data_IF_331022564437
#
_entry.id   IF_331022564437
#
_cell.length_a   1.000
_cell.length_b   1.000
_cell.length_c   1.000
_cell.angle_alpha   90.00
_cell.angle_beta   90.00
_cell.angle_gamma   90.00
#
_symmetry.space_group_name_H-M   'P 1'
#
loop_
_entity.id
_entity.type
_entity.pdbx_description
1 polymer ?
#
# COMPACT_ATOMS: atom_id res chain seq x y z
N UNK A 1 -28.39 0.39 -3.16
CA UNK A 1 -27.27 0.17 -4.14
C UNK A 1 -27.36 1.50 -5.23
N UNK A 2 -26.67 2.45 -5.05
CA UNK A 2 -26.30 3.53 -5.87
C UNK A 2 -25.18 2.88 -7.45
N UNK A 3 -25.60 3.51 -8.44
CA UNK A 3 -24.85 2.82 -9.45
C UNK A 3 -23.87 3.80 -9.80
N UNK A 4 -22.46 3.73 -8.85
CA UNK A 4 -21.41 4.68 -9.41
C UNK A 4 -21.30 4.55 -10.89
N UNK A 5 -21.26 5.85 -11.57
CA UNK A 5 -21.06 5.68 -13.10
C UNK A 5 -19.91 5.84 -13.36
N UNK A 6 -19.40 4.78 -14.59
CA UNK A 6 -18.05 4.62 -14.69
C UNK A 6 -17.24 5.79 -14.89
N UNK A 7 -18.02 6.77 -15.23
CA UNK A 7 -16.83 8.11 -15.52
C UNK A 7 -16.13 8.30 -14.09
N UNK A 8 -17.03 8.77 -12.81
CA UNK A 8 -16.88 8.80 -11.44
C UNK A 8 -15.21 7.86 -11.03
N UNK A 9 -15.45 6.61 -11.84
CA UNK A 9 -14.44 5.95 -11.31
C UNK A 9 -13.35 6.10 -11.61
N UNK A 10 -13.20 5.97 -12.86
CA UNK A 10 -11.99 6.34 -13.74
C UNK A 10 -11.48 7.47 -13.26
N UNK A 11 -12.28 8.69 -12.79
CA UNK A 11 -11.88 10.14 -12.45
C UNK A 11 -11.05 9.70 -11.10
N UNK A 12 -11.79 9.10 -9.86
CA UNK A 12 -11.46 9.25 -8.93
C UNK A 12 -10.19 8.13 -8.61
N UNK A 13 -10.35 7.40 -9.30
CA UNK A 13 -8.90 6.14 -9.83
C UNK A 13 -7.58 6.57 -9.78
N UNK A 14 -7.70 7.93 -11.04
CA UNK A 14 -6.56 8.57 -11.62
C UNK A 14 -6.48 9.59 -10.42
N UNK A 15 -7.09 10.20 -9.87
CA UNK A 15 -6.88 11.61 -8.83
C UNK A 15 -6.40 10.57 -7.69
N UNK A 16 -6.27 9.71 -7.34
CA UNK A 16 -5.87 8.83 -5.94
C UNK A 16 -4.52 8.44 -6.36
N UNK A 17 -4.40 7.70 -7.99
CA UNK A 17 -3.48 7.04 -8.44
C UNK A 17 -2.42 8.29 -8.22
N UNK A 18 -2.33 9.56 -8.82
CA UNK A 18 -1.57 10.71 -9.00
C UNK A 18 -1.28 11.13 -7.48
N UNK A 19 -2.35 11.12 -6.78
CA UNK A 19 -1.57 11.36 -5.37
C UNK A 19 -1.10 10.78 -4.43
N UNK A 20 -1.26 9.12 -4.61
CA UNK A 20 0.01 8.22 -4.20
C UNK A 20 1.50 8.25 -4.84
N UNK A 21 1.81 8.36 -6.07
CA UNK A 21 2.50 8.48 -6.57
C UNK A 21 3.50 9.54 -6.32
N UNK A 22 2.53 10.92 -5.59
CA UNK A 22 3.33 12.03 -5.35
C UNK A 22 3.74 11.86 -4.10
N UNK A 23 3.04 11.20 -3.09
CA UNK A 23 3.70 10.88 -1.61
C UNK A 23 4.92 9.97 -1.54
N UNK A 24 4.49 8.75 -2.51
CA UNK A 24 5.72 7.55 -2.81
C UNK A 24 6.93 8.06 -3.31
N UNK A 25 6.87 8.97 -4.28
CA UNK A 25 8.16 9.88 -5.06
C UNK A 25 8.92 10.59 -3.77
N UNK A 26 8.40 10.46 -2.66
CA UNK A 26 9.30 11.63 -2.23
C UNK A 26 9.86 10.47 -0.87
N UNK A 27 9.73 9.21 -0.55
CA UNK A 27 10.86 8.45 -0.04
C UNK A 27 11.59 7.34 -0.53
N UNK A 28 11.14 7.31 -2.05
CA UNK A 28 11.69 6.36 -2.91
C UNK A 28 10.93 6.39 -4.06
N UNK A 29 11.75 5.54 -5.24
CA UNK A 29 11.99 5.55 -6.52
C UNK A 29 10.69 4.70 -7.08
N UNK A 30 9.80 5.08 -8.17
CA UNK A 30 8.97 4.33 -8.81
C UNK A 30 9.58 2.98 -9.88
N UNK A 31 9.28 1.35 -9.45
CA UNK A 31 9.86 -0.01 -10.18
C UNK A 31 10.37 0.06 -11.66
N UNK A 32 11.52 0.27 -11.91
CA UNK A 32 11.28 0.49 -13.21
C UNK A 32 11.98 -1.09 -13.88
N UNK A 33 10.42 -1.49 -14.80
CA UNK A 33 11.23 -2.86 -15.43
C UNK A 33 12.58 -3.31 -16.05
N UNK A 34 13.03 -1.85 -16.49
CA UNK A 34 13.56 -2.28 -17.44
C UNK A 34 15.64 -2.27 -16.74
N UNK A 35 15.57 -1.26 -15.78
CA UNK A 35 16.65 -1.70 -14.77
C UNK A 35 16.44 -2.64 -13.21
N UNK A 36 15.24 -3.03 -13.35
CA UNK A 36 14.74 -4.03 -12.16
C UNK A 36 15.09 -3.63 -10.59
N UNK A 37 15.24 -2.30 -10.83
CA UNK A 37 15.64 -0.89 -9.47
C UNK A 37 14.23 -0.35 -9.18
N UNK A 38 13.66 0.25 -7.81
CA UNK A 38 12.86 0.89 -7.43
C UNK A 38 12.62 0.68 -6.14
N UNK A 39 11.87 1.28 -4.98
CA UNK A 39 11.29 1.02 -4.09
C UNK A 39 10.09 0.85 -3.72
N UNK A 40 8.76 1.22 -4.83
CA UNK A 40 7.81 1.01 -5.00
C UNK A 40 7.05 0.55 -6.31
N UNK A 41 6.10 -0.12 -6.48
CA UNK A 41 5.06 0.02 -7.71
C UNK A 41 3.18 0.03 -7.59
N UNK A 42 3.10 0.99 -7.63
CA UNK A 42 1.29 1.06 -7.95
C UNK A 42 0.82 0.29 -9.54
N UNK A 43 -0.06 -0.80 -8.81
CA UNK A 43 -0.30 -1.64 -9.72
C UNK A 43 -1.58 -0.38 -11.24
N UNK A 44 -1.42 -0.11 -11.75
CA UNK A 44 -1.99 0.94 -13.31
C UNK A 44 -3.36 0.40 -14.04
N UNK A 45 -3.65 -1.25 -13.54
CA UNK A 45 -5.26 -1.63 -13.77
C UNK A 45 -5.95 -1.83 -12.85
N UNK A 46 -7.23 -1.04 -13.02
CA UNK A 46 -8.21 -0.92 -11.83
C UNK A 46 -8.78 -2.43 -12.45
N UNK A 47 -9.06 -2.98 -11.88
CA UNK A 47 -9.56 -4.68 -11.17
C UNK A 47 -11.14 -4.25 -11.19
N UNK A 48 -11.88 -3.23 -10.43
CA UNK A 48 -13.20 -2.96 -10.66
C UNK A 48 -13.98 -2.69 -9.49
N UNK A 49 -12.49 -2.77 -8.25
CA UNK A 49 -12.15 -2.69 -7.08
C UNK A 49 -12.16 -1.13 -6.53
N UNK A 50 -13.05 -0.74 -5.66
CA UNK A 50 -12.38 0.55 -5.00
C UNK A 50 -11.32 0.78 -4.40
N UNK A 51 -10.20 0.07 -4.95
CA UNK A 51 -8.64 -0.11 -3.90
C UNK A 51 -7.87 0.22 -4.68
N UNK A 52 -6.89 0.34 -4.26
CA UNK A 52 -5.05 0.62 -4.98
C UNK A 52 -4.58 -0.44 -4.77
N UNK A 53 -3.60 -1.28 -5.06
CA UNK A 53 -2.88 -2.07 -4.97
C UNK A 53 -1.40 -1.45 -5.23
N UNK A 54 -0.62 -1.61 -4.28
CA UNK A 54 1.09 -1.05 -4.49
C UNK A 54 1.62 -2.22 -4.00
N UNK A 55 2.81 -2.14 -4.40
CA UNK A 55 4.32 -2.95 -3.84
C UNK A 55 5.11 -2.44 -3.40
N UNK A 56 5.15 -2.95 -1.76
CA UNK A 56 7.37 -2.31 -1.79
C UNK A 56 8.06 -3.03 -1.85
N UNK A 57 9.23 -2.95 -3.07
CA UNK A 57 10.81 -3.15 -2.82
C UNK A 57 11.46 -3.04 -1.76
N UNK A 58 11.15 -2.03 -0.56
CA UNK A 58 11.86 -1.68 0.26
C UNK A 58 10.83 -1.83 1.09
N UNK A 59 12.09 -1.93 3.06
CA UNK A 59 11.85 -2.09 3.87
C UNK A 59 11.39 -0.39 4.26
N UNK A 60 12.16 0.25 3.90
CA UNK A 60 11.79 2.07 4.49
C UNK A 60 10.61 2.28 4.01
N UNK A 61 10.23 1.98 2.56
CA UNK A 61 8.85 1.88 2.15
C UNK A 61 7.57 2.24 3.76
N UNK A 62 7.95 1.16 4.50
CA UNK A 62 7.09 0.77 5.30
C UNK A 62 7.12 1.62 6.95
N UNK A 63 8.18 2.80 6.69
CA UNK A 63 8.09 3.83 7.62
C UNK A 63 7.12 4.47 7.77
N UNK A 64 6.31 4.73 9.50
CA UNK A 64 4.84 5.03 9.47
C UNK A 64 4.70 6.40 9.06
N UNK A 65 5.25 7.03 8.65
CA UNK A 65 4.81 8.37 8.42
C UNK A 65 4.58 8.21 6.39
N UNK A 66 5.17 7.10 6.02
CA UNK A 66 5.07 7.24 4.41
C UNK A 66 3.21 6.38 4.48
N UNK A 67 2.77 5.69 5.81
CA UNK A 67 2.02 4.73 5.77
C UNK A 67 0.61 5.64 6.68
N UNK A 68 0.95 6.56 7.03
CA UNK A 68 0.21 7.93 7.69
C UNK A 68 -0.08 8.69 6.64
N UNK A 69 0.72 9.23 6.02
CA UNK A 69 0.30 9.80 4.34
C UNK A 69 -0.35 9.32 3.59
N UNK A 70 -0.59 8.11 2.72
CA UNK A 70 -0.98 7.29 2.33
C UNK A 70 -2.76 7.12 3.09
N UNK A 71 -2.48 6.97 4.12
CA UNK A 71 -3.86 6.75 5.34
C UNK A 71 -4.68 8.29 4.94
N UNK A 72 -3.89 9.23 5.54
CA UNK A 72 -4.53 10.65 5.20
C UNK A 72 -5.07 10.38 3.61
N UNK A 73 -4.50 10.72 2.76
CA UNK A 73 -5.23 10.77 1.47
C UNK A 73 -6.75 10.15 1.47
N UNK A 74 -6.75 9.21 1.63
CA UNK A 74 -8.21 8.64 1.70
C UNK A 74 -9.47 8.78 2.65
N UNK A 75 -8.82 10.12 3.17
CA UNK A 75 -10.19 10.97 3.93
C UNK A 75 -10.79 11.73 2.60
N UNK A 76 -10.12 12.06 1.70
CA UNK A 76 -10.96 12.50 0.33
C UNK A 76 -11.40 11.53 -0.42
N UNK A 77 -11.65 9.98 -0.27
CA UNK A 77 -11.75 9.15 -1.38
C UNK A 77 -12.45 8.40 -0.61
N UNK A 78 -14.01 8.75 -0.05
CA UNK A 78 -14.56 8.17 0.70
C UNK A 78 -15.02 6.48 0.08
N UNK A 79 -14.74 5.49 0.66
CA UNK A 79 -14.68 3.85 0.88
C UNK A 79 -13.77 3.56 -0.19
N UNK A 80 -12.96 4.39 -0.64
CA UNK A 80 -11.37 3.52 -1.62
C UNK A 80 -10.43 2.81 0.12
N UNK A 81 -9.59 2.25 -0.40
CA UNK A 81 -9.00 1.84 0.18
C UNK A 81 -7.50 1.36 -0.72
N UNK A 82 -6.23 1.16 0.19
CA UNK A 82 -5.17 1.15 -0.73
C UNK A 82 -4.55 -0.35 0.21
N UNK A 83 -4.46 -1.17 -0.64
CA UNK A 83 -3.30 -1.90 -0.55
C UNK A 83 -1.93 -2.07 -0.49
N UNK A 84 -1.01 -2.09 0.49
CA UNK A 84 0.13 -2.42 0.51
C UNK A 84 0.93 -3.77 0.75
N UNK A 85 1.74 -4.18 -0.41
CA UNK A 85 2.20 -5.56 -0.36
C UNK A 85 3.61 -5.24 0.12
N UNK A 86 4.42 -6.33 1.18
CA UNK A 86 5.70 -6.25 0.92
C UNK A 86 6.31 -7.32 -0.23
N UNK A 87 6.84 -6.96 -1.20
CA UNK A 87 7.37 -7.26 -2.23
C UNK A 87 9.15 -7.09 -2.23
N UNK A 88 9.60 -7.87 -1.34
CA UNK A 88 10.99 -7.59 -0.20
C UNK A 88 11.02 -9.56 -0.43
N UNK A 89 11.24 -9.95 -1.21
CA UNK A 89 11.76 -11.23 -1.45
C UNK A 89 12.95 -11.26 -1.34
N UNK A 90 13.66 -11.87 -0.01
CA UNK A 90 14.76 -12.27 -0.06
C UNK A 90 15.48 -13.39 -0.97
N UNK A 91 16.52 -13.52 -1.21
CA UNK A 91 17.37 -14.48 -2.14
C UNK A 91 17.07 -15.49 -1.30
N UNK A 92 16.46 -16.87 -1.62
CA UNK A 92 16.57 -18.23 -0.88
C UNK A 92 16.00 -18.44 0.23
N UNK A 93 14.84 -17.50 0.63
CA UNK A 93 13.62 -17.46 1.38
C UNK A 93 12.51 -17.26 1.68
N UNK A 94 11.92 -18.22 1.63
CA UNK A 94 10.46 -18.11 1.83
C UNK A 94 9.49 -16.85 2.38
N UNK A 95 9.08 -15.97 1.39
CA UNK A 95 8.48 -15.17 2.12
C UNK A 95 6.91 -15.24 1.82
N UNK A 96 6.11 -14.65 2.93
CA UNK A 96 5.21 -15.06 2.98
C UNK A 96 4.31 -13.96 2.46
N UNK A 97 3.33 -14.00 1.64
CA UNK A 97 2.18 -12.77 1.27
C UNK A 97 2.00 -12.24 2.90
N UNK A 98 2.01 -10.81 2.61
CA UNK A 98 2.40 -10.12 3.64
C UNK A 98 1.59 -8.21 3.83
N UNK A 99 0.97 -7.28 4.52
CA UNK A 99 1.09 -6.56 3.75
C UNK A 99 -0.45 -5.62 4.59
N UNK A 100 0.11 -4.54 4.45
CA UNK A 100 -1.15 -3.60 4.80
C UNK A 100 -2.41 -3.14 4.17
N UNK A 101 -3.51 -3.50 4.63
CA UNK A 101 -4.74 -2.67 4.31
C UNK A 101 -5.09 -1.68 4.96
N UNK A 102 -5.02 -0.21 4.48
CA UNK A 102 -4.96 1.08 4.61
C UNK A 102 -6.74 1.33 4.44
N UNK A 103 -7.46 1.85 5.51
CA UNK A 103 -8.68 2.31 5.34
C UNK A 103 -8.95 4.07 6.07
N UNK A 104 -9.18 4.98 5.51
CA UNK A 104 -9.64 6.03 6.06
C UNK A 104 -9.63 5.81 7.11
N UNK A 105 -10.32 4.92 7.84
CA UNK A 105 -10.02 4.90 9.62
C UNK A 105 -9.63 3.92 10.60
N UNK A 106 -9.04 2.99 9.79
CA UNK A 106 -7.93 1.80 10.18
C UNK A 106 -7.02 1.79 9.54
N UNK A 107 -6.16 0.95 10.03
CA UNK A 107 -5.10 0.37 8.96
C UNK A 107 -5.15 -1.23 9.91
N UNK A 108 -5.10 -2.07 8.76
CA UNK A 108 -5.17 -3.61 9.47
C UNK A 108 -3.65 -3.89 9.01
N UNK A 109 -3.31 -4.86 9.98
CA UNK A 109 -1.51 -4.94 9.73
C UNK A 109 -1.74 -6.01 9.28
N UNK A 110 -1.30 -6.83 8.76
CA UNK A 110 -0.94 -8.31 7.99
C UNK A 110 0.59 -8.67 8.11
N UNK A 111 1.70 -7.41 8.58
CA UNK A 111 2.81 -7.67 8.31
C UNK A 111 3.43 -8.74 9.59
N UNK A 112 4.28 -9.72 8.97
CA UNK A 112 4.95 -11.02 9.35
C UNK A 112 6.32 -10.32 9.82
N UNK A 113 6.35 -9.69 11.05
CA UNK A 113 7.63 -8.77 11.75
C UNK A 113 8.83 -9.98 12.09
N UNK A 114 8.61 -11.31 12.09
CA UNK A 114 9.45 -12.34 12.50
C UNK A 114 10.17 -12.57 11.21
N UNK A 115 10.02 -12.01 10.11
CA UNK A 115 10.81 -12.18 9.04
C UNK A 115 11.40 -10.92 8.44
N UNK A 116 11.49 -9.91 9.30
CA UNK A 116 12.14 -8.69 8.77
C UNK A 116 13.46 -8.63 10.09
N UNK A 117 14.69 -7.85 8.75
CA UNK A 117 15.58 -7.57 10.15
C UNK A 117 15.14 -7.10 11.42
N UNK A 118 16.13 -7.28 12.35
CA UNK A 118 15.64 -6.95 13.61
C UNK A 118 15.13 -5.18 13.85
N UNK A 119 16.00 -4.48 13.17
CA UNK A 119 15.42 -2.82 12.79
C UNK A 119 14.00 -2.53 12.55
N UNK A 120 13.57 -3.63 11.82
CA UNK A 120 12.04 -3.20 11.44
C UNK A 120 11.06 -3.96 12.12
N UNK A 121 11.50 -4.62 13.38
CA UNK A 121 10.89 -5.59 13.56
C UNK A 121 9.88 -5.41 14.94
N UNK A 122 9.81 -4.09 14.84
CA UNK A 122 9.22 -3.46 16.30
C UNK A 122 8.42 -2.00 15.27
N UNK A 123 8.33 -1.98 14.32
CA UNK A 123 7.36 -1.02 13.32
C UNK A 123 6.08 -1.56 13.51
N UNK A 124 5.47 -0.06 14.25
CA UNK A 124 3.68 -0.39 14.68
C UNK A 124 3.57 1.15 13.59
N UNK A 125 2.00 1.04 13.35
CA UNK A 125 1.16 2.15 12.86
C UNK A 125 0.44 2.53 13.86
N UNK A 126 0.04 3.80 14.04
CA UNK A 126 -0.66 4.61 15.19
C UNK A 126 -2.86 4.44 14.90
N UNK A 127 -3.07 3.26 15.57
CA UNK A 127 -4.88 2.87 15.75
C UNK A 127 -4.76 1.56 14.88
N UNK A 128 -3.70 1.15 14.58
CA UNK A 128 -4.10 -0.21 13.28
C UNK A 128 -4.44 -1.43 14.49
N UNK A 129 -4.97 -2.35 13.73
CA UNK A 129 -5.08 -3.43 14.12
C UNK A 129 -4.69 -5.17 13.72
N UNK A 130 -4.25 -5.46 14.15
CA UNK A 130 -3.88 -7.11 14.13
C UNK A 130 -5.01 -7.47 12.80
N UNK A 131 -4.47 -7.79 11.72
CA UNK A 131 -5.38 -8.60 10.63
C UNK A 131 -5.61 -9.84 10.98
N UNK A 132 -6.90 -10.51 10.59
CA UNK A 132 -7.48 -11.40 10.73
C UNK A 132 -7.89 -12.47 9.17
N UNK A 133 -8.12 -13.83 9.31
CA UNK A 133 -8.21 -14.49 8.21
C UNK A 133 -9.59 -14.01 7.69
N UNK A 134 -10.10 -13.05 8.01
CA UNK A 134 -11.82 -12.51 7.46
C UNK A 134 -11.64 -11.12 6.81
N UNK A 135 -10.26 -10.77 6.52
CA UNK A 135 -9.76 -9.22 6.09
C UNK A 135 -9.60 -9.33 4.80
#
# INVERSE_FOLDING_TARGET
MIQKTHKNYEEIWGELHQRMTAVLDRYGTEYNFRTKEGDYWIIDEPYGFDQHNVYFYKLNMFDPKVIEELQRLLVQFAGWEIFVTAAIEPEGKDWPDMGLLIREHEIIDGLQRQYFPPEYQSIQYEGSRIGTDKD
#
